data_IF_382223443210
#
_entry.id   IF_382223443210
#
_cell.length_a   1.000
_cell.length_b   1.000
_cell.length_c   1.000
_cell.angle_alpha   90.00
_cell.angle_beta   90.00
_cell.angle_gamma   90.00
#
_symmetry.space_group_name_H-M   'P 1'
#
loop_
_entity.id
_entity.type
_entity.pdbx_description
1 polymer ?
#
# COMPACT_ATOMS: atom_id res chain seq x y z
N UNK A 1 -13.03 -10.75 15.84
CA UNK A 1 -13.59 -11.53 15.29
C UNK A 1 -12.43 -12.81 14.59
N UNK A 2 -11.68 -12.62 14.71
CA UNK A 2 -10.44 -13.54 14.01
C UNK A 2 -9.32 -14.54 14.91
N UNK A 3 -9.78 -14.26 16.95
CA UNK A 3 -9.30 -15.09 17.19
C UNK A 3 -9.77 -16.66 17.54
N UNK A 4 -10.99 -16.53 17.35
CA UNK A 4 -11.29 -18.14 17.40
C UNK A 4 -10.90 -19.03 16.30
N UNK A 5 -11.16 -18.60 14.98
CA UNK A 5 -10.43 -19.36 13.75
C UNK A 5 -9.21 -19.49 14.01
N UNK A 6 -8.35 -18.58 14.48
CA UNK A 6 -6.57 -18.52 14.61
C UNK A 6 -6.65 -19.40 16.08
N UNK A 7 -7.47 -20.07 17.15
CA UNK A 7 -7.24 -20.98 17.68
C UNK A 7 -7.75 -22.01 17.42
N UNK A 8 -8.27 -22.34 16.74
CA UNK A 8 -8.99 -23.56 16.04
C UNK A 8 -7.55 -24.09 14.92
N UNK A 9 -7.14 -23.26 13.99
CA UNK A 9 -5.76 -23.27 13.47
C UNK A 9 -4.54 -23.88 13.98
N UNK A 10 -4.61 -23.28 15.19
CA UNK A 10 -3.12 -23.83 16.63
C UNK A 10 -3.70 -24.87 16.71
N UNK A 11 -4.92 -25.20 17.59
CA UNK A 11 -5.21 -26.40 18.18
C UNK A 11 -4.89 -27.32 17.12
N UNK A 12 -5.21 -27.25 15.91
CA UNK A 12 -5.19 -28.54 14.75
C UNK A 12 -3.96 -28.73 14.29
N UNK A 13 -2.89 -27.63 14.76
CA UNK A 13 -1.74 -28.04 14.87
C UNK A 13 -0.69 -28.41 15.99
N UNK A 14 -1.25 -28.43 17.11
CA UNK A 14 -0.76 -28.72 18.62
C UNK A 14 -0.56 -27.71 19.62
N UNK A 15 -0.67 -26.88 18.90
CA UNK A 15 -0.83 -25.02 20.08
C UNK A 15 -1.61 -24.95 20.77
N UNK A 16 -1.69 -24.45 21.72
CA UNK A 16 -2.87 -23.58 22.45
C UNK A 16 -2.96 -22.16 22.30
N UNK A 17 -3.70 -21.02 21.76
CA UNK A 17 -3.21 -20.13 21.58
C UNK A 17 -3.41 -19.23 23.18
N UNK A 18 -3.83 -19.97 24.16
CA UNK A 18 -3.21 -19.22 25.41
C UNK A 18 -2.16 -19.03 26.15
N UNK A 19 -1.39 -19.85 25.28
CA UNK A 19 0.18 -20.24 25.90
C UNK A 19 0.93 -19.21 25.29
N UNK A 20 0.26 -18.24 24.18
CA UNK A 20 1.31 -17.67 23.30
C UNK A 20 0.35 -15.88 23.62
N UNK A 21 1.47 -15.10 23.97
CA UNK A 21 1.08 -13.72 23.83
C UNK A 21 0.66 -13.04 22.21
N UNK A 22 -0.29 -12.87 22.02
CA UNK A 22 -0.77 -12.61 20.54
C UNK A 22 -0.26 -11.29 20.22
N UNK A 23 0.57 -10.81 19.10
CA UNK A 23 1.30 -10.09 18.64
C UNK A 23 1.01 -9.01 17.52
N UNK A 24 0.35 -8.36 17.80
CA UNK A 24 -0.55 -7.81 16.64
C UNK A 24 -0.05 -5.73 15.83
N UNK A 25 0.67 -5.81 14.80
CA UNK A 25 0.56 -4.39 14.89
C UNK A 25 0.29 -3.83 13.92
N UNK A 26 -0.06 -2.22 14.07
CA UNK A 26 -1.13 -1.85 12.99
C UNK A 26 -1.05 -1.61 11.83
N UNK A 27 -1.34 -1.97 10.19
CA UNK A 27 -1.12 -2.00 9.14
C UNK A 27 -1.70 -0.41 9.00
N UNK A 28 -0.48 0.86 8.41
CA UNK A 28 -1.25 2.17 8.54
C UNK A 28 -1.34 2.22 6.77
N UNK A 29 -2.36 2.92 6.61
CA UNK A 29 -3.23 2.51 5.26
C UNK A 29 -2.41 3.84 4.50
N UNK A 30 -2.20 3.65 3.27
CA UNK A 30 -1.94 4.95 2.14
C UNK A 30 -2.88 5.65 2.39
N UNK A 31 -3.03 7.22 2.23
CA UNK A 31 -3.51 8.50 1.72
C UNK A 31 -2.62 9.19 1.43
N UNK A 32 -3.44 10.13 0.36
CA UNK A 32 -2.12 11.36 -0.03
C UNK A 32 -1.95 12.27 0.41
N UNK A 33 -3.09 12.36 1.79
CA UNK A 33 -2.98 13.38 2.18
C UNK A 33 -1.40 13.08 4.11
N UNK A 34 -0.92 11.71 3.54
CA UNK A 34 0.26 11.65 4.49
C UNK A 34 1.28 12.31 4.53
N UNK A 35 2.12 12.85 5.18
CA UNK A 35 3.58 13.59 5.86
C UNK A 35 4.48 12.53 5.08
N UNK A 36 5.46 12.66 4.10
CA UNK A 36 6.00 11.61 3.83
C UNK A 36 7.86 11.80 3.79
N UNK A 37 8.23 13.10 4.27
CA UNK A 37 9.40 13.94 4.37
C UNK A 37 8.95 14.99 5.49
N UNK A 38 10.47 15.54 6.47
CA UNK A 38 10.55 16.77 6.88
C UNK A 38 12.17 17.08 5.93
N UNK A 39 12.98 18.56 6.75
CA UNK A 39 14.01 18.58 5.87
C UNK A 39 14.70 16.96 6.83
N UNK A 40 15.58 16.82 6.22
CA UNK A 40 16.76 15.79 6.24
C UNK A 40 15.77 14.31 6.65
N UNK A 41 15.04 14.26 6.64
CA UNK A 41 14.20 12.69 6.98
C UNK A 41 13.01 12.61 5.55
N UNK A 42 13.20 11.44 4.95
CA UNK A 42 12.30 10.45 4.36
C UNK A 42 11.60 9.62 4.83
N UNK A 43 10.41 9.37 5.14
CA UNK A 43 9.87 8.08 5.10
C UNK A 43 9.24 7.13 3.84
N UNK A 44 9.67 5.94 4.14
CA UNK A 44 9.46 5.02 3.06
C UNK A 44 9.06 3.44 3.51
N UNK A 45 8.61 2.85 2.69
CA UNK A 45 7.73 1.61 3.48
C UNK A 45 5.78 2.17 3.88
N UNK A 46 5.77 0.63 4.91
CA UNK A 46 4.60 1.27 5.83
C UNK A 46 4.79 2.28 6.37
N UNK A 47 5.80 3.02 6.87
CA UNK A 47 5.69 4.21 7.53
C UNK A 47 4.83 5.39 6.91
N UNK A 48 5.09 5.18 5.20
CA UNK A 48 4.23 6.37 4.39
C UNK A 48 2.84 5.91 3.78
N UNK A 49 2.48 4.17 4.30
CA UNK A 49 1.26 3.22 4.19
C UNK A 49 1.53 2.61 2.92
N UNK A 50 0.66 1.28 3.75
CA UNK A 50 0.52 0.34 2.37
C UNK A 50 -0.55 0.46 1.92
N UNK A 51 -0.71 -0.64 0.70
CA UNK A 51 -1.70 -0.79 0.21
C UNK A 51 -3.19 -0.76 0.87
N UNK A 52 -4.37 0.12 0.61
CA UNK A 52 -5.56 -0.04 1.73
C UNK A 52 -7.12 -1.01 0.87
N UNK A 53 -6.35 -1.48 -0.04
CA UNK A 53 -7.27 -2.37 -0.75
C UNK A 53 -6.77 -4.00 -0.38
N UNK A 54 -5.32 -4.31 -0.72
CA UNK A 54 -5.18 -5.54 -0.58
C UNK A 54 -4.21 -5.87 0.54
N UNK A 55 -3.97 -5.16 1.34
CA UNK A 55 -2.87 -4.60 2.45
C UNK A 55 -1.09 -5.18 1.57
N UNK A 56 -1.06 -5.06 0.62
CA UNK A 56 0.37 -5.76 0.40
C UNK A 56 1.39 -4.29 0.49
N UNK A 57 2.16 -4.73 1.76
CA UNK A 57 3.48 -3.88 1.70
C UNK A 57 4.81 -3.88 1.16
N UNK A 58 5.46 -4.98 0.94
CA UNK A 58 6.45 -5.55 0.38
C UNK A 58 7.07 -5.07 -0.99
N UNK A 59 5.86 -4.82 -1.82
CA UNK A 59 6.56 -4.60 -3.37
C UNK A 59 6.26 -3.02 -2.94
N UNK A 60 4.86 -2.55 -2.75
CA UNK A 60 4.80 -1.00 -2.10
C UNK A 60 6.06 -0.10 -1.92
N UNK A 61 6.51 -1.12 -0.38
CA UNK A 61 7.86 -0.46 -0.21
C UNK A 61 8.92 -0.19 -0.49
N UNK A 62 9.55 -1.17 -1.38
CA UNK A 62 10.41 -1.51 -2.13
C UNK A 62 10.37 -0.06 -3.30
N UNK A 63 8.89 0.44 -4.03
CA UNK A 63 8.86 1.06 -4.87
C UNK A 63 8.88 2.36 -4.02
N UNK A 64 8.53 2.61 -2.85
CA UNK A 64 9.21 3.96 -1.71
C UNK A 64 10.46 4.41 -1.77
N UNK A 65 11.44 3.32 -1.55
CA UNK A 65 12.80 3.35 -1.62
C UNK A 65 13.30 3.39 -2.64
N UNK A 66 13.09 2.97 -4.16
CA UNK A 66 13.74 3.64 -5.63
C UNK A 66 13.31 4.92 -5.56
N UNK A 67 12.01 5.63 -5.01
CA UNK A 67 11.80 6.82 -5.37
C UNK A 67 12.39 7.48 -4.12
N UNK A 68 12.86 7.16 -2.92
CA UNK A 68 13.36 8.05 -1.94
C UNK A 68 14.99 7.88 -2.19
N UNK A 69 15.50 6.74 -2.88
CA UNK A 69 16.94 7.14 -3.59
C UNK A 69 17.42 7.68 -4.54
N UNK A 70 16.49 8.03 -5.23
CA UNK A 70 16.38 9.04 -6.36
C UNK A 70 16.49 10.72 -5.69
N UNK A 71 15.54 10.97 -4.69
CA UNK A 71 15.05 11.60 -3.93
C UNK A 71 16.62 12.64 -3.77
N UNK A 72 17.50 11.34 -2.50
CA UNK A 72 18.39 11.42 -1.48
C UNK A 72 19.62 11.92 -2.83
N UNK A 73 19.93 10.64 -4.00
CA UNK A 73 20.94 11.15 -4.68
C UNK A 73 21.05 12.41 -6.00
N UNK A 74 19.50 13.61 -6.02
CA UNK A 74 19.44 14.51 -6.52
C UNK A 74 19.54 15.53 -5.54
N UNK A 75 19.39 15.64 -4.18
CA UNK A 75 19.62 16.45 -2.98
C UNK A 75 20.73 16.47 -2.99
N UNK A 76 21.72 15.31 -2.93
CA UNK A 76 23.35 15.49 -2.69
C UNK A 76 24.00 16.31 -3.57
N UNK A 77 23.63 16.15 -4.96
CA UNK A 77 23.63 16.53 -6.18
C UNK A 77 23.70 18.65 -6.17
N UNK A 78 22.32 18.66 -5.71
CA UNK A 78 21.91 20.25 -4.96
C UNK A 78 22.78 20.90 -3.61
N UNK A 79 23.37 19.75 -2.94
CA UNK A 79 23.33 20.41 -1.71
C UNK A 79 22.24 20.99 -1.04
N UNK A 80 21.18 20.33 -0.90
CA UNK A 80 19.36 20.79 -0.45
C UNK A 80 18.90 19.46 -0.11
N UNK A 81 18.57 19.54 0.93
CA UNK A 81 18.24 18.72 1.58
C UNK A 81 16.45 18.94 2.55
N UNK A 82 15.94 20.11 2.13
CA UNK A 82 14.72 19.93 2.84
C UNK A 82 13.60 18.84 1.75
N UNK A 83 13.82 18.27 1.12
CA UNK A 83 12.91 17.24 0.84
C UNK A 83 11.53 17.38 0.32
N UNK A 84 11.30 18.90 0.32
CA UNK A 84 9.98 19.70 0.13
C UNK A 84 8.99 18.54 -1.18
N UNK A 85 9.63 18.61 -2.29
CA UNK A 85 9.22 17.74 -3.74
C UNK A 85 9.18 16.52 -3.44
N UNK A 86 9.58 16.08 -2.41
CA UNK A 86 9.54 14.19 -2.29
C UNK A 86 8.19 13.29 -2.45
N UNK A 87 7.19 13.95 -1.41
CA UNK A 87 5.86 13.55 -2.16
C UNK A 87 5.24 14.00 -3.09
N UNK A 88 5.15 15.27 -3.43
CA UNK A 88 4.75 15.26 -5.34
C UNK A 88 5.16 14.47 -6.01
N UNK A 89 6.63 13.95 -5.94
CA UNK A 89 7.23 12.75 -7.05
C UNK A 89 6.61 11.35 -6.47
N UNK A 90 6.52 11.16 -5.12
CA UNK A 90 6.17 9.72 -5.24
C UNK A 90 4.09 9.90 -5.65
N UNK A 91 3.32 11.20 -4.93
CA UNK A 91 2.44 10.94 -5.95
C UNK A 91 2.02 11.19 -7.29
N UNK A 92 2.71 11.87 -8.02
CA UNK A 92 3.48 11.62 -9.46
C UNK A 92 3.74 9.96 -10.30
N UNK A 93 4.21 9.31 -9.24
CA UNK A 93 4.82 8.15 -9.69
C UNK A 93 3.34 7.22 -9.91
N UNK A 94 4.40 6.00 -10.77
CA UNK A 94 3.24 5.17 -11.15
C UNK A 94 2.83 4.40 -9.76
N UNK A 95 3.50 3.97 -8.69
CA UNK A 95 3.05 3.86 -7.67
C UNK A 95 1.91 4.28 -7.01
N UNK A 96 2.22 5.87 -6.84
CA UNK A 96 1.31 6.91 -6.27
C UNK A 96 0.06 6.90 -6.70
N UNK A 97 0.05 6.74 -8.13
CA UNK A 97 -1.44 7.08 -9.19
C UNK A 97 -2.25 5.66 -8.29
N UNK A 98 -1.12 4.29 -8.57
CA UNK A 98 -1.72 3.11 -8.27
C UNK A 98 -2.60 3.11 -6.85
N UNK A 99 -1.92 3.38 -6.05
CA UNK A 99 -2.07 3.79 -4.32
C UNK A 99 -3.31 4.83 -4.09
N UNK A 100 -3.08 6.31 -5.20
CA UNK A 100 -4.33 6.98 -4.88
C UNK A 100 -5.83 5.89 -5.12
N UNK A 101 -5.51 5.66 -6.75
CA UNK A 101 -6.72 4.49 -7.10
C UNK A 101 -7.52 3.72 -5.65
N UNK A 102 -6.25 2.87 -5.73
CA UNK A 102 -6.67 1.89 -4.48
C UNK A 102 -7.28 2.26 -3.58
N UNK A 103 -6.81 3.95 -2.79
CA UNK A 103 -7.38 4.21 -1.81
C UNK A 103 -8.38 5.02 -1.77
N UNK A 104 -9.10 5.69 -3.18
CA UNK A 104 -10.55 5.55 -3.99
C UNK A 104 -11.59 4.52 -3.26
N UNK A 105 -11.08 4.10 -4.53
CA UNK A 105 -12.21 2.54 -4.62
C UNK A 105 -12.29 2.13 -3.06
N UNK A 106 -11.23 2.13 -1.69
CA UNK A 106 -11.56 1.73 -0.62
C UNK A 106 -12.41 2.59 0.08
N UNK A 107 -12.32 3.90 -0.36
CA UNK A 107 -13.30 4.68 0.82
C UNK A 107 -14.75 4.62 -0.19
N UNK A 108 -15.01 4.06 -1.27
CA UNK A 108 -16.15 3.85 -1.94
C UNK A 108 -16.48 2.41 -1.14
N UNK A 109 -15.79 1.56 -0.98
CA UNK A 109 -16.44 0.35 -1.55
C UNK A 109 -16.38 -0.48 0.10
N UNK A 110 -15.70 -0.18 1.23
CA UNK A 110 -15.68 -0.23 2.17
C UNK A 110 -16.57 0.04 3.28
N UNK A 111 -17.43 1.41 3.15
CA UNK A 111 -18.80 2.09 3.55
C UNK A 111 -19.55 1.31 3.20
N UNK A 112 -19.56 0.75 2.24
CA UNK A 112 -20.88 0.00 1.47
C UNK A 112 -21.51 -1.28 2.04
N UNK A 113 -21.53 -1.40 3.12
CA UNK A 113 -22.58 -2.65 3.98
C UNK A 113 -23.56 -3.28 3.45
N UNK A 114 -24.21 -2.76 2.34
CA UNK A 114 -25.14 -3.85 1.48
C UNK A 114 -24.90 -5.41 0.78
N UNK A 115 -24.38 -6.20 1.14
CA UNK A 115 -23.81 -7.76 1.21
C UNK A 115 -24.67 -8.04 -0.40
N UNK A 116 -26.04 -7.83 -0.59
CA UNK A 116 -26.41 -8.47 -1.94
C UNK A 116 -26.14 -7.31 -2.99
N UNK A 117 -25.92 -5.85 -2.50
CA UNK A 117 -25.54 -5.06 -3.70
C UNK A 117 -23.61 -5.33 -3.71
N UNK A 118 -23.10 -5.86 -3.02
CA UNK A 118 -21.69 -6.28 -3.23
C UNK A 118 -21.70 -7.37 -4.10
N UNK A 119 -22.53 -8.55 -3.61
CA UNK A 119 -22.58 -9.56 -4.49
C UNK A 119 -22.96 -9.49 -5.90
N UNK A 120 -24.28 -8.51 -6.21
CA UNK A 120 -25.22 -8.45 -7.52
C UNK A 120 -23.42 -7.47 -7.84
N UNK A 121 -23.09 -6.34 -7.49
CA UNK A 121 -21.57 -5.49 -8.21
C UNK A 121 -20.66 -6.76 -8.38
N UNK A 122 -20.59 -7.73 -7.45
CA UNK A 122 -19.29 -8.26 -8.06
C UNK A 122 -19.58 -9.40 -9.00
N UNK A 123 -20.84 -10.01 -9.80
CA UNK A 123 -21.10 -10.39 -10.86
C UNK A 123 -21.22 -9.75 -11.82
N UNK A 124 -21.57 -8.62 -11.97
CA UNK A 124 -21.38 -8.04 -13.09
C UNK A 124 -19.96 -7.01 -13.02
N UNK A 125 -19.37 -6.70 -12.18
CA UNK A 125 -18.18 -6.08 -12.42
C UNK A 125 -16.82 -7.08 -12.57
N UNK A 126 -16.91 -8.35 -12.30
CA UNK A 126 -16.15 -9.24 -12.33
C UNK A 126 -15.50 -9.30 -13.68
N UNK A 127 -15.78 -8.83 -14.51
CA UNK A 127 -14.65 -8.65 -16.02
C UNK A 127 -14.01 -7.39 -16.10
N UNK A 128 -14.80 -6.33 -15.47
CA UNK A 128 -14.13 -5.07 -15.46
C UNK A 128 -13.51 -4.94 -14.47
N UNK A 129 -13.44 -5.43 -12.95
CA UNK A 129 -12.68 -5.44 -12.21
C UNK A 129 -11.28 -6.17 -12.35
N UNK A 130 -11.34 -7.49 -13.18
CA UNK A 130 -9.86 -8.06 -13.75
C UNK A 130 -9.19 -6.98 -14.87
N UNK A 131 -10.31 -6.50 -15.70
CA UNK A 131 -9.41 -6.10 -16.73
C UNK A 131 -8.87 -4.40 -16.11
N UNK A 132 -9.09 -4.16 -15.16
CA UNK A 132 -8.97 -2.85 -14.23
C UNK A 132 -7.51 -3.45 -13.16
N UNK A 133 -7.63 -4.78 -12.70
CA UNK A 133 -6.56 -4.99 -11.97
C UNK A 133 -5.28 -5.55 -12.51
N UNK A 134 -5.80 -5.51 -13.76
CA UNK A 134 -4.66 -6.22 -14.83
C UNK A 134 -3.88 -5.02 -15.69
N UNK A 135 -4.77 -3.86 -15.75
CA UNK A 135 -3.91 -2.33 -16.38
C UNK A 135 -3.13 -1.73 -15.50
N UNK A 136 -4.19 -1.39 -13.69
CA UNK A 136 -3.40 -0.67 -13.02
C UNK A 136 -3.09 -1.11 -11.69
N UNK A 137 -3.22 -2.54 -11.61
CA UNK A 137 -2.83 -2.94 -10.02
C UNK A 137 -2.04 -3.95 -10.38
N UNK A 138 -1.41 -4.73 -10.95
CA UNK A 138 -0.65 -5.64 -11.49
C UNK A 138 0.91 -4.98 -11.93
N UNK A 139 0.72 -4.33 -12.91
CA UNK A 139 1.84 -3.93 -13.98
C UNK A 139 2.67 -2.76 -13.77
N UNK A 140 2.46 -2.38 -12.57
CA UNK A 140 2.56 -0.52 -11.70
C UNK A 140 4.08 -0.83 -12.06
N UNK A 141 4.86 -2.18 -11.52
CA UNK A 141 6.47 -2.59 -11.65
C UNK A 141 7.18 -2.11 -12.54
N UNK A 142 6.24 -2.42 -13.81
CA UNK A 142 7.05 -1.69 -14.89
C UNK A 142 7.05 -1.05 -15.15
N UNK A 143 5.92 0.33 -15.16
CA UNK A 143 5.65 1.36 -15.38
C UNK A 143 6.81 2.44 -14.62
N UNK A 144 7.49 1.71 -13.50
CA UNK A 144 8.66 2.54 -12.67
C UNK A 144 10.31 2.83 -13.85
N UNK A 145 10.38 3.73 -14.30
CA UNK A 145 11.22 4.13 -15.02
C UNK A 145 12.46 3.38 -14.51
N UNK A 146 13.01 2.45 -15.21
CA UNK A 146 14.48 2.00 -14.61
C UNK A 146 15.81 3.20 -14.75
N UNK A 147 16.32 3.25 -13.62
CA UNK A 147 17.47 3.98 -13.29
C UNK A 147 18.26 3.95 -14.70
N UNK A 148 18.13 5.36 -15.54
CA UNK A 148 19.36 5.12 -16.69
C UNK A 148 20.48 5.54 -15.79
N UNK A 149 21.58 4.53 -16.82
CA UNK A 149 23.10 4.38 -16.48
C UNK A 149 23.75 5.52 -16.24
#
# INVERSE_FOLDING_TARGET
QLKEPLAQEMKRRGFELNDYEIKGHPIRWFSPGNRMSVPRVLLVGDTVGADPIFGEGISIALGYGSLAAREISESLRRGEFSFKGYRRRVLQSALGQTLIARWFITNIVYPLKWKWFQILLWRIMKPVVIVIAWLFVLNWGKRMRAPTP
#
